data_IF_456906963065
#
_entry.id   IF_456906963065
#
_cell.length_a   1.000
_cell.length_b   1.000
_cell.length_c   1.000
_cell.angle_alpha   90.00
_cell.angle_beta   90.00
_cell.angle_gamma   90.00
#
_symmetry.space_group_name_H-M   'P 1'
#
loop_
_entity.id
_entity.type
_entity.pdbx_description
1 polymer ?
#
# COMPACT_ATOMS: atom_id res chain seq x y z
N UNK A 1 5.86 34.46 5.69
CA UNK A 1 5.74 32.49 6.18
C UNK A 1 4.19 32.30 6.09
N UNK A 2 3.77 32.00 4.99
CA UNK A 2 2.40 31.30 4.32
C UNK A 2 2.15 29.74 5.27
N UNK A 3 1.26 29.58 5.99
CA UNK A 3 0.68 28.44 6.44
C UNK A 3 0.04 27.80 5.21
N UNK A 4 0.42 27.27 3.76
CA UNK A 4 0.41 27.33 3.09
C UNK A 4 0.11 25.33 3.22
N UNK A 5 0.80 24.61 3.74
CA UNK A 5 1.06 23.38 4.02
C UNK A 5 -0.33 22.74 4.56
N UNK A 6 -1.18 23.18 5.36
CA UNK A 6 -2.57 22.24 6.03
C UNK A 6 -3.69 21.54 4.70
N UNK A 7 -3.69 23.01 3.75
CA UNK A 7 -4.99 22.97 2.90
C UNK A 7 -4.66 21.71 1.91
N UNK A 8 -2.98 21.70 1.41
CA UNK A 8 -2.49 20.67 0.53
C UNK A 8 -2.45 19.28 1.37
N UNK A 9 -2.52 19.13 2.12
CA UNK A 9 -2.14 18.25 3.12
C UNK A 9 -3.33 17.54 3.44
N UNK A 10 -4.57 18.14 3.61
CA UNK A 10 -5.91 17.71 4.00
C UNK A 10 -6.62 16.77 2.19
N UNK A 11 -6.38 18.06 1.31
CA UNK A 11 -6.86 17.61 0.40
C UNK A 11 -6.24 16.04 -0.52
N UNK A 12 -4.90 15.65 -0.55
CA UNK A 12 -4.56 14.70 -0.56
C UNK A 12 -4.93 13.64 0.02
N UNK A 13 -5.28 13.93 1.82
CA UNK A 13 -5.74 13.02 2.52
C UNK A 13 -6.99 12.46 2.04
N UNK A 14 -7.86 13.22 1.82
CA UNK A 14 -9.46 13.05 1.25
C UNK A 14 -9.61 12.22 0.25
N UNK A 15 -8.20 12.71 -0.81
CA UNK A 15 -8.58 11.30 -2.01
C UNK A 15 -8.09 9.95 -1.48
N UNK A 16 -6.93 9.96 -0.64
CA UNK A 16 -6.46 8.73 0.10
C UNK A 16 -7.73 7.65 0.35
N UNK A 17 -8.46 8.78 1.36
CA UNK A 17 -9.51 8.11 2.16
C UNK A 17 -10.44 7.59 1.26
N UNK A 18 -11.43 8.21 0.25
CA UNK A 18 -11.82 8.16 -1.17
C UNK A 18 -11.69 6.81 -2.16
N UNK A 19 -10.51 6.42 -1.88
CA UNK A 19 -9.90 5.36 -2.70
C UNK A 19 -9.94 4.27 -1.97
N UNK A 20 -9.89 4.45 -0.86
CA UNK A 20 -9.47 3.12 0.15
C UNK A 20 -11.59 2.85 0.72
N UNK A 21 -12.21 3.36 0.40
CA UNK A 21 -13.41 3.39 0.89
C UNK A 21 -14.23 2.94 -0.38
N UNK A 22 -14.25 3.15 -1.67
CA UNK A 22 -14.03 2.26 -3.00
C UNK A 22 -13.88 1.13 -2.75
N UNK A 23 -12.32 0.81 -2.67
CA UNK A 23 -11.84 -0.42 -2.70
C UNK A 23 -12.38 -1.45 -1.58
N UNK A 24 -12.67 -1.02 -0.54
CA UNK A 24 -13.57 -1.54 0.66
C UNK A 24 -14.75 -1.60 -0.21
N UNK A 25 -15.91 -1.43 -0.45
CA UNK A 25 -17.22 -1.46 -1.59
C UNK A 25 -16.81 -2.52 -2.03
N UNK A 26 -15.69 -2.47 -3.24
CA UNK A 26 -15.42 -3.44 -4.30
C UNK A 26 -15.07 -4.68 -3.83
N UNK A 27 -14.74 -4.86 -2.97
CA UNK A 27 -14.09 -6.54 -2.19
C UNK A 27 -15.30 -7.10 -1.95
N UNK A 28 -16.40 -6.61 -1.20
CA UNK A 28 -17.45 -7.51 -0.88
C UNK A 28 -18.42 -7.84 -2.19
N UNK A 29 -18.35 -7.80 -2.98
CA UNK A 29 -18.60 -7.56 -4.10
C UNK A 29 -18.09 -9.04 -5.28
N UNK A 30 -17.15 -9.53 -4.60
CA UNK A 30 -16.28 -10.44 -5.38
C UNK A 30 -16.54 -11.96 -5.29
N UNK A 31 -17.43 -12.48 -4.18
CA UNK A 31 -17.89 -13.94 -4.87
C UNK A 31 -19.45 -14.32 -4.08
N UNK A 32 -20.45 -13.68 -4.43
CA UNK A 32 -21.50 -14.27 -4.21
C UNK A 32 -21.29 -15.77 -5.63
N UNK A 33 -21.07 -15.14 -6.83
CA UNK A 33 -20.66 -16.03 -8.16
C UNK A 33 -19.64 -17.13 -7.72
N UNK A 34 -19.35 -17.39 -6.43
CA UNK A 34 -18.25 -18.41 -6.09
C UNK A 34 -19.16 -19.56 -5.19
N UNK A 35 -20.51 -18.85 -5.31
CA UNK A 35 -20.93 -19.76 -3.93
C UNK A 35 -21.99 -20.55 -4.57
N UNK A 36 -21.72 -20.89 -6.11
CA UNK A 36 -22.55 -22.47 -6.68
C UNK A 36 -21.54 -23.54 -6.52
N UNK A 37 -21.94 -24.48 -5.57
CA UNK A 37 -21.89 -25.57 -5.29
C UNK A 37 -20.70 -26.59 -6.06
N UNK A 38 -19.82 -26.23 -6.67
CA UNK A 38 -19.05 -27.22 -7.56
C UNK A 38 -18.96 -28.52 -7.72
N UNK A 39 -19.84 -28.61 -6.83
CA UNK A 39 -20.32 -30.19 -6.39
C UNK A 39 -21.19 -30.96 -7.29
N UNK A 40 -22.02 -30.19 -7.93
CA UNK A 40 -23.77 -30.00 -8.30
C UNK A 40 -22.96 -30.47 -9.84
N UNK A 41 -23.20 -32.40 -10.30
CA UNK A 41 -22.94 -32.40 -11.79
C UNK A 41 -24.01 -31.53 -12.82
N UNK A 42 -23.07 -31.03 -13.95
CA UNK A 42 -24.43 -30.64 -14.53
C UNK A 42 -25.24 -31.47 -15.51
N UNK A 43 -25.07 -32.56 -15.06
CA UNK A 43 -26.11 -33.20 -16.01
C UNK A 43 -27.20 -33.91 -15.19
N UNK A 44 -27.17 -33.43 -13.68
CA UNK A 44 -28.12 -33.97 -12.78
C UNK A 44 -29.32 -32.86 -13.26
N UNK A 45 -28.72 -31.65 -13.06
CA UNK A 45 -29.55 -30.29 -13.01
C UNK A 45 -30.50 -30.21 -14.33
N UNK A 46 -29.78 -30.52 -15.74
CA UNK A 46 -30.50 -30.91 -17.02
C UNK A 46 -31.54 -31.85 -17.06
N UNK A 47 -31.62 -32.86 -16.41
CA UNK A 47 -32.72 -33.91 -16.06
C UNK A 47 -33.89 -33.43 -15.31
N UNK A 48 -33.65 -32.55 -14.16
CA UNK A 48 -34.43 -31.92 -13.69
C UNK A 48 -35.14 -31.37 -14.58
N UNK A 49 -34.97 -30.21 -15.19
CA UNK A 49 -35.15 -29.60 -16.11
C UNK A 49 -35.97 -29.92 -17.19
N UNK A 50 -35.30 -30.93 -17.83
CA UNK A 50 -36.02 -31.79 -19.00
C UNK A 50 -37.45 -32.72 -18.82
N UNK A 51 -36.55 -33.12 -17.56
CA UNK A 51 -37.83 -34.60 -17.18
C UNK A 51 -37.07 -36.00 -17.71
N UNK A 52 -37.05 -36.74 -16.40
CA UNK A 52 -36.60 -38.21 -16.53
C UNK A 52 -37.20 -39.04 -17.74
N UNK A 53 -36.48 -40.05 -18.36
CA UNK A 53 -36.89 -41.22 -19.14
C UNK A 53 -37.77 -42.03 -18.16
N UNK A 54 -39.13 -42.43 -18.43
CA UNK A 54 -40.06 -42.94 -17.50
C UNK A 54 -39.53 -44.40 -17.52
N UNK A 55 -39.73 -44.57 -16.04
CA UNK A 55 -39.03 -45.82 -14.89
C UNK A 55 -38.01 -46.11 -14.40
N UNK A 56 -37.19 -44.91 -14.28
CA UNK A 56 -36.23 -44.63 -14.06
C UNK A 56 -36.03 -43.73 -12.90
N UNK A 57 -35.57 -43.57 -11.46
CA UNK A 57 -35.78 -42.62 -10.64
C UNK A 57 -33.89 -42.33 -10.36
N UNK A 58 -34.19 -40.64 -11.10
CA UNK A 58 -32.98 -40.02 -11.47
C UNK A 58 -31.94 -39.32 -10.21
N UNK A 59 -33.00 -39.39 -9.85
CA UNK A 59 -32.46 -38.83 -7.80
C UNK A 59 -31.71 -40.14 -6.96
N UNK A 60 -32.26 -41.09 -7.34
CA UNK A 60 -31.51 -42.62 -7.20
C UNK A 60 -29.79 -42.42 -7.69
N UNK A 61 -30.15 -42.34 -8.80
CA UNK A 61 -29.04 -42.55 -10.18
C UNK A 61 -27.86 -40.93 -9.37
N UNK A 62 -28.34 -40.13 -9.11
CA UNK A 62 -27.19 -39.03 -8.94
C UNK A 62 -26.74 -39.02 -7.54
N UNK A 63 -27.65 -39.59 -6.73
CA UNK A 63 -27.27 -39.77 -4.99
C UNK A 63 -25.65 -41.10 -5.78
N UNK A 64 -26.45 -42.46 -6.03
CA UNK A 64 -25.89 -43.45 -6.11
C UNK A 64 -24.36 -43.04 -6.91
N UNK A 65 -23.93 -41.94 -7.93
CA UNK A 65 -23.47 -41.93 -8.63
C UNK A 65 -22.02 -40.97 -7.61
N UNK A 66 -22.83 -39.85 -6.95
CA UNK A 66 -21.96 -39.01 -5.82
C UNK A 66 -21.31 -40.34 -4.26
N UNK A 67 -22.19 -41.37 -4.17
CA UNK A 67 -21.38 -41.81 -3.28
C UNK A 67 -20.78 -43.03 -4.01
N UNK A 68 -20.65 -43.75 -4.86
CA UNK A 68 -19.63 -44.52 -6.29
C UNK A 68 -18.47 -43.69 -6.75
N UNK A 69 -18.41 -42.50 -6.77
CA UNK A 69 -17.40 -41.20 -6.93
C UNK A 69 -16.29 -41.49 -5.60
N UNK A 70 -17.06 -40.92 -4.01
CA UNK A 70 -17.09 -40.95 -2.91
C UNK A 70 -15.90 -42.59 -2.64
N UNK A 71 -16.17 -43.39 -3.59
CA UNK A 71 -15.60 -44.54 -2.36
C UNK A 71 -14.77 -45.25 -4.03
N UNK A 72 -14.36 -45.09 -4.59
CA UNK A 72 -14.44 -45.63 -5.95
C UNK A 72 -12.84 -44.61 -6.53
N UNK A 73 -12.48 -43.60 -6.17
CA UNK A 73 -11.69 -42.53 -6.24
C UNK A 73 -11.63 -42.60 -7.82
N UNK A 74 -12.25 -42.77 -8.42
CA UNK A 74 -12.60 -42.60 -9.89
C UNK A 74 -13.00 -41.65 -10.63
N UNK A 75 -13.41 -40.84 -9.98
CA UNK A 75 -13.61 -39.05 -10.93
C UNK A 75 -12.60 -38.85 -11.80
N UNK A 76 -13.08 -39.27 -13.30
CA UNK A 76 -11.93 -39.23 -14.51
C UNK A 76 -11.85 -38.04 -13.86
N UNK A 77 -10.64 -37.34 -13.43
CA UNK A 77 -9.55 -36.20 -13.75
C UNK A 77 -9.75 -35.66 -15.05
N UNK A 78 -10.43 -35.26 -15.35
CA UNK A 78 -10.30 -34.70 -16.95
C UNK A 78 -9.38 -33.21 -16.24
N UNK A 79 -8.77 -33.40 -16.84
CA UNK A 79 -7.42 -31.71 -16.70
C UNK A 79 -8.22 -30.89 -16.93
N UNK A 80 -9.10 -30.77 -17.88
CA UNK A 80 -10.39 -29.19 -17.63
C UNK A 80 -11.35 -29.41 -16.14
N UNK A 81 -11.29 -30.43 -15.30
CA UNK A 81 -11.91 -29.65 -14.09
C UNK A 81 -11.31 -30.22 -12.77
N UNK A 82 -9.93 -29.79 -13.10
CA UNK A 82 -9.14 -29.58 -11.73
C UNK A 82 -9.65 -28.54 -11.06
N UNK A 83 -10.10 -28.99 -9.58
CA UNK A 83 -11.08 -28.03 -8.85
C UNK A 83 -9.83 -27.26 -8.55
N UNK A 84 -8.68 -26.96 -8.35
CA UNK A 84 -7.95 -26.03 -8.23
C UNK A 84 -7.70 -24.99 -8.92
N UNK A 85 -8.54 -25.38 -10.58
CA UNK A 85 -8.26 -23.75 -11.23
C UNK A 85 -8.88 -22.03 -10.68
N UNK A 86 -9.81 -22.56 -10.35
CA UNK A 86 -10.38 -21.44 -9.89
C UNK A 86 -9.91 -20.35 -8.20
N UNK A 87 -9.02 -21.75 -7.76
CA UNK A 87 -8.38 -21.07 -6.21
C UNK A 87 -6.88 -20.54 -7.21
N UNK A 88 -6.49 -21.05 -8.14
CA UNK A 88 -5.38 -20.59 -8.73
C UNK A 88 -5.51 -19.56 -9.64
N UNK A 89 -6.38 -19.26 -9.89
CA UNK A 89 -6.99 -17.69 -11.06
C UNK A 89 -7.04 -16.83 -9.94
N UNK A 90 -7.76 -17.35 -8.48
CA UNK A 90 -8.07 -16.47 -7.42
C UNK A 90 -6.99 -15.89 -6.73
N UNK A 91 -5.92 -16.54 -6.71
CA UNK A 91 -4.47 -16.48 -6.01
C UNK A 91 -3.46 -15.99 -6.31
N UNK A 92 -3.93 -16.04 -8.01
CA UNK A 92 -2.83 -15.10 -9.23
C UNK A 92 -3.46 -13.72 -9.29
N UNK A 93 -4.70 -13.30 -8.99
CA UNK A 93 -5.60 -12.11 -9.16
C UNK A 93 -5.37 -11.80 -8.05
N UNK A 94 -4.87 -11.86 -6.91
CA UNK A 94 -4.69 -11.64 -5.58
C UNK A 94 -3.24 -11.04 -5.03
N UNK A 95 -2.58 -12.09 -5.90
CA UNK A 95 -1.19 -11.70 -5.70
C UNK A 95 -0.56 -10.43 -6.78
N UNK A 96 -0.90 -10.05 -7.79
CA UNK A 96 -0.91 -9.12 -8.94
C UNK A 96 -1.55 -8.00 -7.96
N UNK A 97 -2.55 -8.41 -7.70
CA UNK A 97 -3.15 -6.87 -6.87
C UNK A 97 -2.41 -5.97 -5.43
N UNK A 98 -1.88 -7.24 -4.88
CA UNK A 98 -1.09 -7.09 -3.99
C UNK A 98 0.47 -6.41 -4.42
N UNK A 99 0.96 -7.32 -5.10
CA UNK A 99 2.08 -6.64 -6.11
C UNK A 99 2.10 -5.26 -6.57
N UNK A 100 1.12 -4.55 -7.35
CA UNK A 100 0.49 -3.49 -7.72
C UNK A 100 0.57 -2.43 -6.62
N UNK A 101 -0.32 -3.00 -5.46
CA UNK A 101 -0.65 -1.87 -4.42
C UNK A 101 0.96 -1.75 -3.40
N UNK A 102 2.23 -2.61 -3.72
CA UNK A 102 3.39 -2.26 -2.78
C UNK A 102 3.90 -1.59 -3.24
N UNK A 103 4.00 -1.77 -5.22
CA UNK A 103 5.07 -0.78 -5.84
C UNK A 103 4.67 0.41 -5.47
N UNK A 104 3.08 0.71 -5.47
CA UNK A 104 2.34 2.15 -5.38
C UNK A 104 3.11 2.87 -3.92
N UNK A 105 2.56 2.31 -2.80
CA UNK A 105 3.33 2.12 -1.57
C UNK A 105 4.87 2.53 -1.33
N UNK A 106 5.25 1.94 -2.10
CA UNK A 106 7.02 2.34 -2.36
C UNK A 106 7.08 3.86 -3.16
N UNK A 107 6.97 3.99 -3.92
CA UNK A 107 6.97 4.97 -4.99
C UNK A 107 6.81 6.25 -3.82
N UNK A 108 5.26 5.91 -3.46
CA UNK A 108 4.79 7.23 -2.37
C UNK A 108 5.41 7.64 -1.41
N UNK A 109 5.98 6.59 -0.56
CA UNK A 109 6.97 6.89 0.31
C UNK A 109 8.09 7.00 0.20
N UNK A 110 8.87 6.67 -0.92
CA UNK A 110 10.05 6.98 -1.48
C UNK A 110 9.88 8.48 -1.80
N UNK A 111 8.94 8.97 -2.44
CA UNK A 111 8.78 9.96 -2.87
C UNK A 111 8.73 11.21 -1.38
N UNK A 112 8.64 10.55 -0.68
CA UNK A 112 8.11 11.61 0.77
C UNK A 112 9.29 11.44 1.52
N UNK A 113 10.26 10.66 1.68
CA UNK A 113 11.59 10.44 2.00
C UNK A 113 12.75 11.29 1.20
N UNK A 114 12.60 11.57 0.16
CA UNK A 114 13.17 12.24 -0.24
C UNK A 114 13.10 13.72 -0.65
N UNK A 115 11.59 14.38 -0.56
CA UNK A 115 11.49 15.73 0.25
C UNK A 115 11.87 15.73 1.85
N UNK A 116 12.25 14.45 2.25
CA UNK A 116 12.41 15.12 3.79
C UNK A 116 14.44 15.03 3.78
N UNK A 117 14.88 14.57 2.51
CA UNK A 117 16.78 14.45 2.27
C UNK A 117 16.82 15.72 1.41
N UNK A 118 15.88 16.16 1.34
CA UNK A 118 16.61 17.75 0.67
C UNK A 118 17.40 18.32 0.93
N UNK A 119 18.90 18.71 0.94
CA UNK A 119 19.42 19.05 1.60
C UNK A 119 18.63 20.89 1.87
N UNK A 120 18.42 21.00 2.94
CA UNK A 120 18.22 22.66 3.35
C UNK A 120 19.57 23.27 3.07
N UNK A 121 19.23 24.39 1.08
CA UNK A 121 19.86 24.51 0.12
C UNK A 121 21.14 25.18 1.11
N UNK A 122 22.03 25.14 0.41
CA UNK A 122 23.47 24.88 0.66
C UNK A 122 24.30 27.14 0.90
N UNK A 123 23.06 27.58 0.95
CA UNK A 123 23.08 28.68 1.14
C UNK A 123 22.65 29.23 2.55
N UNK A 124 21.75 28.07 2.72
CA UNK A 124 20.77 28.33 4.25
C UNK A 124 22.12 27.84 5.34
N UNK A 125 23.45 27.44 5.19
CA UNK A 125 24.47 27.18 6.17
C UNK A 125 25.14 27.67 6.77
N UNK A 126 25.48 27.76 8.19
CA UNK A 126 26.06 28.77 8.93
C UNK A 126 27.45 27.94 10.05
N UNK A 127 28.74 28.84 9.53
CA UNK A 127 29.65 28.44 10.25
C UNK A 127 30.07 28.62 11.82
N UNK A 128 30.19 27.63 12.43
CA UNK A 128 30.23 28.57 13.55
C UNK A 128 31.36 29.33 14.11
N UNK A 129 31.87 30.62 14.87
CA UNK A 129 33.08 31.09 14.41
C UNK A 129 33.88 30.62 15.53
N UNK A 130 33.21 29.59 17.04
CA UNK A 130 34.24 29.03 17.78
C UNK A 130 34.85 27.48 17.90
N UNK A 131 34.31 26.67 16.60
CA UNK A 131 34.73 25.62 16.33
C UNK A 131 34.68 25.12 14.88
N UNK A 132 34.26 26.23 13.81
CA UNK A 132 34.83 26.08 12.54
C UNK A 132 33.42 25.12 12.10
N UNK A 133 32.55 24.43 13.04
CA UNK A 133 31.90 23.57 12.04
C UNK A 133 30.15 24.02 11.22
N UNK A 134 29.81 23.15 10.53
CA UNK A 134 29.12 23.93 9.73
C UNK A 134 27.81 23.16 10.17
N UNK A 135 26.36 24.33 10.39
CA UNK A 135 24.93 24.28 10.71
C UNK A 135 24.41 24.34 9.92
N UNK A 136 23.08 23.89 10.18
CA UNK A 136 21.70 23.79 9.08
C UNK A 136 21.55 25.47 9.82
N UNK A 137 20.43 26.47 8.88
CA UNK A 137 20.02 27.86 9.32
C UNK A 137 19.40 28.06 10.55
N UNK A 138 17.78 26.64 10.10
CA UNK A 138 16.99 26.81 11.56
C UNK A 138 18.04 26.29 12.88
N UNK A 139 18.87 25.71 13.12
CA UNK A 139 19.70 25.82 14.26
C UNK A 139 20.14 27.23 15.24
N UNK A 140 19.73 27.50 16.09
CA UNK A 140 20.06 28.30 16.53
C UNK A 140 21.33 28.39 17.65
N UNK A 141 21.91 26.96 17.79
CA UNK A 141 23.12 26.84 18.37
C UNK A 141 23.64 25.46 17.93
N UNK A 142 25.44 25.76 17.82
CA UNK A 142 26.46 25.00 17.02
C UNK A 142 25.88 23.53 17.23
N UNK A 143 26.08 22.45 16.67
CA UNK A 143 25.71 20.53 16.73
C UNK A 143 26.71 20.45 17.80
N UNK A 144 27.92 21.53 17.73
CA UNK A 144 29.20 20.15 18.12
C UNK A 144 29.70 21.19 19.37
N UNK A 145 29.42 22.31 19.72
CA UNK A 145 30.27 23.04 20.90
C UNK A 145 29.18 23.63 21.60
N UNK A 146 27.99 23.69 21.10
CA UNK A 146 26.47 24.15 21.90
C UNK A 146 26.62 25.97 21.52
N UNK A 147 27.73 26.66 21.16
CA UNK A 147 27.89 28.21 20.64
C UNK A 147 26.15 28.48 20.25
N UNK A 148 26.01 29.94 20.72
CA UNK A 148 24.67 30.55 20.25
C UNK A 148 24.87 30.87 18.56
N UNK A 149 24.62 31.19 17.56
CA UNK A 149 24.59 31.84 16.57
C UNK A 149 24.33 33.39 16.49
N UNK A 150 24.08 33.80 17.35
CA UNK A 150 23.79 35.07 17.77
C UNK A 150 25.17 35.91 18.21
N UNK A 151 25.96 35.14 18.93
CA UNK A 151 27.17 34.91 19.46
C UNK A 151 28.04 35.79 18.17
N UNK A 152 28.16 35.74 17.15
CA UNK A 152 28.68 35.52 15.94
C UNK A 152 28.67 37.29 15.30
N UNK A 153 27.28 37.92 15.84
CA UNK A 153 27.24 39.15 14.54
C UNK A 153 27.40 40.64 15.31
N UNK A 154 27.86 40.74 16.65
CA UNK A 154 27.80 41.83 17.40
C UNK A 154 29.49 41.90 17.92
N UNK A 155 30.01 41.80 16.65
CA UNK A 155 31.18 42.24 16.27
C UNK A 155 31.38 43.09 15.58
N UNK A 156 30.53 44.39 15.70
CA UNK A 156 31.31 45.96 15.08
C UNK A 156 32.25 46.40 15.81
N UNK A 157 33.72 46.43 14.83
CA UNK A 157 34.90 46.22 15.93
C UNK A 157 34.55 47.92 16.11
N UNK A 158 35.15 47.58 17.89
CA UNK A 158 34.51 49.07 18.17
C UNK A 158 36.01 49.73 17.52
N UNK A 159 35.62 50.79 17.09
CA UNK A 159 37.08 51.96 16.55
C UNK A 159 37.44 51.82 17.85
N UNK A 160 39.00 51.37 17.39
CA UNK A 160 40.37 51.50 18.53
C UNK A 160 40.81 53.14 18.81
N UNK A 161 40.30 53.78 19.72
CA UNK A 161 40.16 55.00 20.07
C UNK A 161 41.83 54.79 20.59
N UNK A 162 42.99 55.18 19.93
CA UNK A 162 43.91 54.98 20.04
C UNK A 162 44.29 56.60 20.79
N UNK A 163 44.50 56.37 21.88
CA UNK A 163 44.45 58.06 23.13
C UNK A 163 45.84 58.18 22.82
N UNK A 164 46.35 59.14 22.46
CA UNK A 164 47.60 60.00 22.33
C UNK A 164 47.97 60.08 24.30
N UNK A 165 49.13 59.64 24.38
CA UNK A 165 49.23 60.25 25.36
C UNK A 165 50.32 61.67 25.34
N UNK A 166 49.61 62.89 25.98
CA UNK A 166 50.31 64.03 25.94
C UNK A 166 50.87 64.23 27.23
#
# INVERSE_FOLDING_TARGET
MTPRTGREYNEAMRRLLAFAAVAWLVLPLAPAVLAEDPARDPRCADWEQHGAPAGIDMRLVCTANEVIGAYTGQSEADINTDPLMPYAVGALVTGIALAVVGVVAMKVLGRQAGKRLEPERPDAWWVCPACQSINAEGRPTCYACHASRAASTTGSPEPLVMHRAD
#
